data_IF_065184601505
#
_entry.id   IF_065184601505
#
_cell.length_a   1.000
_cell.length_b   1.000
_cell.length_c   1.000
_cell.angle_alpha   90.00
_cell.angle_beta   90.00
_cell.angle_gamma   90.00
#
_symmetry.space_group_name_H-M   'P 1'
#
loop_
_entity.id
_entity.type
_entity.pdbx_description
1 polymer ?
#
# COMPACT_ATOMS: atom_id res chain seq x y z
N UNK A 1 -35.47 9.64 -28.28
CA UNK A 1 -34.60 9.35 -28.95
C UNK A 1 -33.37 9.12 -28.06
N UNK A 2 -32.51 8.11 -28.32
CA UNK A 2 -31.27 7.89 -28.09
C UNK A 2 -29.91 7.49 -28.68
N UNK A 3 -29.39 8.80 -28.43
CA UNK A 3 -27.77 8.53 -29.37
C UNK A 3 -26.92 7.79 -28.70
N UNK A 4 -26.32 7.38 -29.68
CA UNK A 4 -25.18 5.98 -28.71
C UNK A 4 -23.61 6.21 -30.53
N UNK A 5 -22.92 5.74 -29.58
CA UNK A 5 -21.91 5.12 -30.95
C UNK A 5 -21.59 3.83 -31.16
N UNK A 6 -21.42 3.66 -32.35
CA UNK A 6 -21.52 1.72 -32.37
C UNK A 6 -19.97 1.57 -32.48
N UNK A 7 -19.39 0.32 -31.94
CA UNK A 7 -18.25 0.19 -32.02
C UNK A 7 -17.18 0.57 -32.84
N UNK A 8 -17.18 0.51 -34.16
CA UNK A 8 -16.22 1.22 -35.23
C UNK A 8 -16.60 2.81 -35.35
N UNK A 9 -16.99 3.74 -34.11
CA UNK A 9 -17.13 5.02 -33.42
C UNK A 9 -17.84 5.70 -34.59
N UNK A 10 -19.05 5.21 -34.92
CA UNK A 10 -20.17 5.77 -36.22
C UNK A 10 -21.28 6.43 -34.72
N UNK A 11 -21.65 7.50 -34.94
CA UNK A 11 -23.14 7.68 -34.53
C UNK A 11 -24.42 7.21 -34.69
N UNK A 12 -24.55 6.12 -34.12
CA UNK A 12 -26.10 5.54 -33.88
C UNK A 12 -27.60 5.98 -33.40
N UNK A 13 -28.63 6.05 -33.60
CA UNK A 13 -29.74 6.55 -33.17
C UNK A 13 -30.97 5.77 -33.19
N UNK A 14 -31.63 5.95 -32.07
CA UNK A 14 -32.59 4.97 -32.20
C UNK A 14 -33.61 5.15 -31.13
N UNK A 15 -35.28 4.71 -31.82
CA UNK A 15 -35.21 4.20 -32.78
C UNK A 15 -35.37 5.74 -34.08
N UNK A 16 -35.11 4.97 -35.16
CA UNK A 16 -35.19 5.84 -36.30
C UNK A 16 -36.15 6.71 -36.74
N UNK A 17 -37.55 5.96 -36.23
CA UNK A 17 -39.01 6.29 -36.71
C UNK A 17 -39.00 7.92 -35.84
N UNK A 18 -38.99 8.19 -35.21
CA UNK A 18 -38.96 9.40 -34.25
C UNK A 18 -38.17 10.34 -34.84
N UNK A 19 -37.47 10.44 -35.50
CA UNK A 19 -36.21 11.62 -36.39
C UNK A 19 -36.88 12.44 -37.57
N UNK A 20 -37.45 13.51 -37.53
CA UNK A 20 -37.80 14.29 -38.01
C UNK A 20 -36.77 14.93 -39.06
N UNK A 21 -36.92 15.77 -40.54
CA UNK A 21 -36.01 16.16 -41.12
C UNK A 21 -35.16 17.17 -40.20
N UNK A 22 -35.94 18.18 -39.42
CA UNK A 22 -34.99 18.92 -38.74
C UNK A 22 -34.19 18.25 -37.67
N UNK A 23 -34.28 17.12 -37.11
CA UNK A 23 -33.42 16.55 -36.42
C UNK A 23 -32.20 16.33 -37.18
N UNK A 24 -32.71 14.97 -38.20
CA UNK A 24 -31.61 14.93 -39.30
C UNK A 24 -30.48 16.12 -39.88
N UNK A 25 -31.23 17.21 -39.84
CA UNK A 25 -30.45 17.95 -39.70
C UNK A 25 -29.34 18.48 -38.99
N UNK A 26 -29.83 19.08 -37.63
CA UNK A 26 -29.15 18.85 -36.69
C UNK A 26 -27.98 17.76 -35.83
N UNK A 27 -28.82 16.99 -36.44
CA UNK A 27 -27.63 15.72 -36.09
C UNK A 27 -26.53 15.94 -37.11
N UNK A 28 -26.56 15.90 -38.20
CA UNK A 28 -25.49 15.94 -38.73
C UNK A 28 -24.25 17.36 -39.18
N UNK A 29 -25.09 18.54 -38.73
CA UNK A 29 -24.69 19.77 -38.59
C UNK A 29 -23.38 19.70 -37.14
N UNK A 30 -24.15 19.05 -36.06
CA UNK A 30 -23.68 18.67 -34.98
C UNK A 30 -23.07 17.55 -34.87
N UNK A 31 -22.52 16.43 -35.45
CA UNK A 31 -22.20 15.19 -36.15
C UNK A 31 -21.04 15.00 -34.63
N UNK A 32 -19.89 15.88 -35.15
CA UNK A 32 -18.22 15.91 -34.61
C UNK A 32 -18.14 16.01 -33.04
N UNK A 33 -19.30 16.72 -32.61
CA UNK A 33 -19.66 17.28 -31.53
C UNK A 33 -20.23 16.38 -30.65
N UNK A 34 -21.08 15.59 -31.08
CA UNK A 34 -21.91 14.69 -30.55
C UNK A 34 -21.18 13.27 -30.75
N UNK A 35 -20.34 13.35 -30.94
CA UNK A 35 -19.19 11.63 -31.24
C UNK A 35 -18.34 12.23 -30.08
N UNK A 36 -17.68 13.66 -30.21
CA UNK A 36 -16.85 13.99 -28.93
C UNK A 36 -17.14 13.80 -27.45
N UNK A 37 -18.30 14.19 -27.31
CA UNK A 37 -19.28 14.23 -26.29
C UNK A 37 -19.21 12.89 -25.40
N UNK A 38 -20.06 11.48 -26.79
CA UNK A 38 -20.39 10.65 -26.69
C UNK A 38 -18.86 9.42 -26.35
N UNK A 39 -17.72 9.84 -26.55
CA UNK A 39 -16.66 9.90 -26.66
C UNK A 39 -15.80 9.74 -25.42
N UNK A 40 -15.96 11.11 -24.61
CA UNK A 40 -16.04 11.61 -23.04
C UNK A 40 -16.61 11.45 -22.09
N UNK A 41 -18.03 10.84 -22.12
CA UNK A 41 -19.07 10.13 -21.75
C UNK A 41 -18.46 8.85 -21.28
N UNK A 42 -17.99 7.53 -22.34
CA UNK A 42 -17.65 5.92 -22.66
C UNK A 42 -16.04 5.87 -22.24
N UNK A 43 -15.28 7.24 -21.77
CA UNK A 43 -14.15 6.89 -21.41
C UNK A 43 -14.62 7.16 -20.07
N UNK A 44 -14.26 6.18 -19.17
CA UNK A 44 -14.24 6.22 -17.17
C UNK A 44 -13.06 7.08 -17.38
N UNK A 45 -13.51 8.27 -16.02
CA UNK A 45 -12.60 8.78 -15.33
C UNK A 45 -11.58 7.92 -15.13
N UNK A 46 -10.00 9.01 -15.31
CA UNK A 46 -8.82 7.73 -14.63
C UNK A 46 -8.96 7.09 -13.35
N UNK A 47 -9.62 5.79 -13.31
CA UNK A 47 -9.76 5.18 -11.92
C UNK A 47 -7.75 4.51 -11.66
N UNK A 48 -7.78 4.75 -10.40
CA UNK A 48 -6.90 4.83 -9.90
C UNK A 48 -6.91 3.01 -9.97
N UNK A 49 -5.72 2.56 -10.83
CA UNK A 49 -5.61 1.01 -11.26
C UNK A 49 -6.06 0.40 -9.69
N UNK A 50 -6.81 -0.95 -9.75
CA UNK A 50 -7.67 -1.85 -8.45
C UNK A 50 -6.23 -1.74 -7.62
N UNK A 51 -7.04 -1.33 -6.12
CA UNK A 51 -5.56 -1.57 -4.95
C UNK A 51 -5.14 -2.46 -5.22
N UNK A 52 -3.71 -2.42 -5.04
CA UNK A 52 -3.15 -3.55 -4.99
C UNK A 52 -3.11 -4.28 -3.68
N UNK A 53 -3.83 -5.41 -3.58
CA UNK A 53 -4.26 -5.73 -2.35
C UNK A 53 -2.90 -6.36 -1.69
N UNK A 54 -2.65 -6.01 -0.41
CA UNK A 54 -1.36 -6.85 0.10
C UNK A 54 -1.06 -8.26 0.17
N UNK A 55 -0.73 -8.89 -0.27
CA UNK A 55 -0.40 -10.23 0.05
C UNK A 55 0.32 -10.96 1.53
N UNK A 56 0.19 -9.74 2.40
CA UNK A 56 1.22 -9.87 3.77
C UNK A 56 0.27 -10.58 4.64
N UNK A 57 0.54 -11.90 4.84
CA UNK A 57 -0.29 -12.55 5.97
C UNK A 57 0.07 -12.37 7.35
N UNK A 58 0.67 -11.42 7.89
CA UNK A 58 0.61 -10.43 9.01
C UNK A 58 -0.22 -9.18 9.69
N UNK A 59 -1.09 -9.15 8.23
CA UNK A 59 -1.61 -7.99 8.39
C UNK A 59 -3.22 -8.39 7.81
N UNK A 60 -4.57 -7.34 7.98
CA UNK A 60 -5.53 -7.88 7.66
C UNK A 60 -5.73 -7.41 5.90
N UNK A 61 -6.36 -7.69 5.18
CA UNK A 61 -6.49 -6.68 4.37
C UNK A 61 -6.98 -5.62 3.91
N UNK A 62 -7.72 -5.24 4.93
CA UNK A 62 -8.14 -3.25 4.98
C UNK A 62 -6.91 -3.13 5.85
N UNK A 63 -5.50 -3.32 6.48
CA UNK A 63 -4.37 -2.78 6.71
C UNK A 63 -3.41 -3.23 5.61
N UNK A 64 -3.42 -4.11 4.99
CA UNK A 64 -3.12 -3.85 3.94
C UNK A 64 -3.31 -2.82 2.69
N UNK A 65 -4.18 -2.83 2.21
CA UNK A 65 -4.59 -1.66 1.62
C UNK A 65 -4.58 -0.32 2.08
N UNK A 66 -4.84 0.24 3.89
CA UNK A 66 -4.28 1.16 4.06
C UNK A 66 -2.56 1.60 4.25
N UNK A 67 -1.63 0.31 4.02
CA UNK A 67 -0.57 0.27 3.82
C UNK A 67 -0.07 0.80 2.66
N UNK A 68 -0.92 0.69 1.44
CA UNK A 68 -0.69 1.20 0.46
C UNK A 68 -1.46 2.07 -0.24
N UNK A 69 -2.24 3.05 0.56
CA UNK A 69 -3.16 4.21 -0.03
C UNK A 69 -2.16 5.36 0.25
N UNK A 70 -2.76 6.03 -1.37
CA UNK A 70 -1.66 6.82 -1.69
C UNK A 70 -0.36 6.64 -2.18
N UNK A 71 0.26 5.39 -2.34
CA UNK A 71 1.50 4.93 -2.07
C UNK A 71 2.37 5.68 -1.24
N UNK A 72 3.71 4.74 -1.40
CA UNK A 72 4.53 4.95 -0.61
C UNK A 72 6.09 6.42 -1.46
N UNK A 73 6.18 6.97 -0.64
CA UNK A 73 7.30 8.21 -0.67
C UNK A 73 8.39 7.49 -0.74
N UNK A 74 9.68 7.96 -0.92
CA UNK A 74 11.10 7.62 -0.83
C UNK A 74 11.70 7.30 0.58
N UNK A 75 11.26 8.17 0.88
CA UNK A 75 11.29 7.73 2.73
C UNK A 75 11.12 6.30 3.49
N UNK A 76 9.89 6.30 3.26
CA UNK A 76 8.93 4.86 3.45
C UNK A 76 9.61 3.70 2.55
N UNK A 77 9.87 3.86 1.23
CA UNK A 77 10.58 2.90 0.64
C UNK A 77 11.95 2.39 1.36
N UNK A 78 12.85 3.77 1.41
CA UNK A 78 14.07 3.42 1.87
C UNK A 78 14.16 3.00 3.63
N UNK A 79 13.20 3.36 4.35
CA UNK A 79 13.34 3.02 5.67
C UNK A 79 12.96 1.12 4.98
N UNK A 80 11.43 0.65 4.86
CA UNK A 80 11.11 -0.46 4.53
C UNK A 80 12.57 -1.58 4.03
N UNK A 81 13.33 -0.77 2.85
CA UNK A 81 14.44 -1.49 2.29
C UNK A 81 15.36 -1.80 3.28
N UNK A 82 15.83 -0.81 4.27
CA UNK A 82 16.71 -1.39 5.78
C UNK A 82 16.28 -2.07 6.38
N UNK A 83 14.99 -2.23 6.39
CA UNK A 83 14.46 -3.23 7.26
C UNK A 83 14.42 -4.10 7.03
N UNK A 84 14.29 -4.60 5.64
CA UNK A 84 13.92 -5.60 5.36
C UNK A 84 15.41 -6.75 5.19
N UNK A 85 16.60 -5.46 4.79
CA UNK A 85 18.46 -6.08 4.87
C UNK A 85 18.04 -6.52 6.36
N UNK A 86 18.02 -5.83 6.91
CA UNK A 86 17.98 -6.12 8.39
C UNK A 86 17.90 -7.67 9.00
N UNK A 87 16.66 -7.17 8.64
CA UNK A 87 15.66 -8.50 8.87
C UNK A 87 15.92 -9.62 8.98
N UNK A 88 16.42 -9.77 7.37
CA UNK A 88 17.20 -10.91 6.50
C UNK A 88 18.55 -11.27 7.32
N UNK A 89 19.46 -10.13 7.69
CA UNK A 89 20.56 -10.61 8.09
C UNK A 89 20.48 -11.15 9.68
N UNK A 90 18.91 -10.79 10.32
CA UNK A 90 18.54 -11.28 11.79
C UNK A 90 18.36 -12.58 11.39
N UNK A 91 18.43 -13.70 10.10
CA UNK A 91 17.99 -14.65 9.69
C UNK A 91 16.27 -14.61 10.01
N UNK A 92 15.66 -13.61 9.53
CA UNK A 92 14.26 -13.77 9.07
C UNK A 92 13.98 -13.32 7.65
N UNK A 93 14.51 -13.66 6.55
CA UNK A 93 14.50 -13.59 5.50
C UNK A 93 13.28 -14.10 4.61
N UNK A 94 12.72 -15.07 5.34
CA UNK A 94 11.64 -15.88 4.54
C UNK A 94 10.37 -14.44 4.90
N UNK A 95 10.55 -13.69 5.75
CA UNK A 95 9.10 -12.58 6.24
C UNK A 95 10.03 -11.20 6.50
N UNK A 96 10.95 -11.08 6.00
CA UNK A 96 11.33 -9.97 6.16
C UNK A 96 10.64 -8.81 5.53
N UNK A 97 9.92 -8.87 4.19
CA UNK A 97 9.54 -8.40 3.92
C UNK A 97 7.95 -7.86 4.66
N UNK A 98 7.24 -8.87 4.46
CA UNK A 98 5.77 -8.76 5.53
C UNK A 98 5.93 -8.29 6.77
N UNK A 99 7.28 -8.18 7.23
CA UNK A 99 7.90 -7.40 8.39
C UNK A 99 7.87 -5.81 8.22
N UNK A 100 8.38 -5.69 7.29
CA UNK A 100 9.02 -4.53 7.05
C UNK A 100 7.75 -3.61 6.35
N UNK A 101 7.15 -4.04 5.30
CA UNK A 101 5.65 -3.43 5.17
C UNK A 101 4.49 -3.52 6.50
N UNK A 102 4.69 -4.91 7.36
CA UNK A 102 3.83 -4.14 8.56
C UNK A 102 4.09 -3.01 9.37
N UNK A 103 5.10 -2.44 9.48
CA UNK A 103 6.20 -1.40 9.81
C UNK A 103 5.89 -0.10 9.20
N UNK A 104 5.88 -0.32 7.93
CA UNK A 104 5.14 0.79 7.24
C UNK A 104 4.08 1.44 7.76
N UNK A 105 2.78 0.23 7.94
CA UNK A 105 1.67 1.17 8.41
C UNK A 105 1.53 1.44 9.68
N UNK A 106 2.50 0.83 10.89
CA UNK A 106 2.60 1.28 12.42
C UNK A 106 3.23 2.73 12.29
N UNK A 107 4.09 2.88 11.23
CA UNK A 107 4.97 4.41 10.83
C UNK A 107 3.48 5.18 10.47
N UNK A 108 3.19 5.24 9.24
CA UNK A 108 1.71 6.20 9.50
C UNK A 108 1.02 6.10 10.73
N UNK A 109 0.52 4.81 11.15
CA UNK A 109 -0.25 5.02 12.24
C UNK A 109 0.00 5.58 13.78
N UNK A 110 1.33 6.71 13.33
CA UNK A 110 2.47 6.48 13.99
C UNK A 110 2.35 6.18 15.95
N UNK A 111 1.98 4.71 15.52
CA UNK A 111 1.84 4.03 16.45
C UNK A 111 3.59 3.25 16.99
N UNK A 112 3.69 3.41 18.47
CA UNK A 112 5.18 3.89 19.00
C UNK A 112 5.98 2.62 19.71
N UNK A 113 4.82 1.15 19.79
CA UNK A 113 5.61 0.09 19.82
C UNK A 113 6.55 -0.40 18.78
N UNK A 114 7.80 -1.23 19.01
CA UNK A 114 8.47 -1.76 18.36
C UNK A 114 8.81 -3.47 18.27
N UNK A 115 9.59 -3.65 17.06
CA UNK A 115 9.99 -5.06 17.12
C UNK A 115 11.40 -5.39 17.62
N UNK A 116 11.92 -6.89 18.35
CA UNK A 116 12.95 -6.68 19.09
C UNK A 116 14.07 -6.48 17.75
N UNK A 117 13.75 -7.02 16.41
CA UNK A 117 14.00 -6.93 15.15
C UNK A 117 14.84 -5.34 15.05
N UNK A 118 14.12 -5.02 15.71
CA UNK A 118 14.67 -2.86 15.03
C UNK A 118 15.77 -2.88 16.35
N UNK A 119 15.79 -3.26 17.16
CA UNK A 119 16.50 -3.17 18.30
C UNK A 119 18.10 -3.39 18.09
N UNK A 120 19.13 -2.21 18.53
CA UNK A 120 20.46 -2.29 18.11
C UNK A 120 20.99 -3.44 19.48
N UNK A 121 20.18 -3.61 20.61
CA UNK A 121 20.39 -4.49 21.87
C UNK A 121 20.34 -6.77 21.31
N UNK A 122 19.61 -6.47 20.02
CA UNK A 122 19.20 -7.62 19.68
C UNK A 122 20.48 -8.11 18.96
N UNK A 123 20.66 -9.66 19.68
CA UNK A 123 22.29 -10.52 18.95
C UNK A 123 22.20 -11.38 17.81
N UNK A 124 22.20 -11.40 16.72
CA UNK A 124 21.85 -12.25 15.66
C UNK A 124 21.82 -13.77 16.16
N UNK A 125 21.95 -14.10 17.28
CA UNK A 125 21.72 -15.28 17.92
C UNK A 125 20.44 -14.72 19.16
N UNK A 126 19.33 -13.96 18.42
CA UNK A 126 18.01 -13.82 18.98
C UNK A 126 18.41 -13.72 20.77
N UNK A 127 19.30 -12.73 21.08
CA UNK A 127 19.38 -12.80 22.69
C UNK A 127 19.54 -11.29 22.83
N UNK A 128 19.02 -10.52 23.97
CA UNK A 128 19.07 -9.66 24.51
C UNK A 128 20.25 -9.01 25.21
N UNK A 129 20.95 -8.46 24.34
CA UNK A 129 22.52 -8.11 25.24
C UNK A 129 22.09 -7.17 26.76
N UNK A 130 21.10 -6.33 26.54
CA UNK A 130 20.78 -5.35 27.71
C UNK A 130 20.42 -6.33 28.85
N UNK A 131 19.39 -7.16 28.64
CA UNK A 131 18.90 -8.20 29.10
C UNK A 131 20.15 -8.73 30.26
N UNK A 132 20.64 -9.48 29.00
CA UNK A 132 22.29 -10.28 29.18
C UNK A 132 23.38 -9.69 30.28
N UNK A 133 23.30 -8.02 30.41
CA UNK A 133 24.06 -7.21 31.32
C UNK A 133 23.36 -6.70 32.69
N UNK A 134 22.25 -7.50 32.37
CA UNK A 134 21.46 -6.88 33.75
C UNK A 134 21.17 -5.26 33.88
N UNK A 135 20.44 -4.81 32.65
CA UNK A 135 20.40 -3.52 32.48
C UNK A 135 18.68 -3.06 32.23
N UNK A 136 18.45 -4.12 32.00
CA UNK A 136 16.74 -3.94 32.21
C UNK A 136 16.10 -4.82 33.89
N UNK A 137 15.80 -3.88 34.10
CA UNK A 137 15.05 -4.17 35.56
C UNK A 137 13.71 -5.17 36.00
N UNK A 138 13.73 -6.24 36.49
CA UNK A 138 13.34 -7.36 36.42
C UNK A 138 13.09 -8.58 35.63
N UNK A 139 14.07 -8.55 34.67
CA UNK A 139 13.91 -9.05 33.39
C UNK A 139 15.04 -10.43 33.51
N UNK A 140 14.65 -11.46 32.86
CA UNK A 140 16.36 -12.37 33.02
C UNK A 140 17.17 -12.09 32.72
N UNK A 141 17.95 -12.33 32.51
CA UNK A 141 19.45 -12.10 32.26
C UNK A 141 19.71 -13.28 31.09
N UNK A 142 18.99 -14.24 30.97
CA UNK A 142 18.99 -15.18 29.40
C UNK A 142 17.50 -14.75 28.62
N UNK A 143 17.14 -13.73 28.79
CA UNK A 143 16.22 -13.34 27.62
C UNK A 143 15.90 -13.16 26.30
N UNK A 144 15.64 -14.63 25.40
CA UNK A 144 15.22 -14.31 24.10
C UNK A 144 14.12 -13.65 24.03
N UNK A 145 14.38 -12.72 23.70
CA UNK A 145 12.62 -12.10 23.09
C UNK A 145 11.77 -12.63 21.57
N UNK A 146 10.52 -12.49 22.05
CA UNK A 146 9.96 -12.49 20.84
C UNK A 146 10.14 -11.51 19.40
N UNK A 147 10.82 -11.94 18.73
CA UNK A 147 11.72 -10.64 18.05
C UNK A 147 10.43 -9.68 16.90
N UNK A 148 9.22 -10.43 16.84
CA UNK A 148 8.45 -10.22 15.79
C UNK A 148 7.00 -9.86 16.43
N UNK A 149 6.61 -9.46 17.75
CA UNK A 149 6.01 -9.20 18.32
C UNK A 149 5.72 -7.45 18.70
N UNK A 150 5.13 -6.34 18.01
CA UNK A 150 4.94 -5.13 18.31
C UNK A 150 5.01 -5.25 19.99
N UNK A 151 5.79 -4.48 20.78
CA UNK A 151 5.84 -4.01 22.15
C UNK A 151 6.55 -2.83 22.25
N UNK A 152 6.45 -2.58 23.21
CA UNK A 152 6.80 -1.40 23.78
C UNK A 152 8.41 -1.84 24.86
N UNK A 153 9.35 -1.07 25.04
CA UNK A 153 10.73 -1.66 25.74
C UNK A 153 11.29 -0.37 26.00
N UNK A 154 11.65 0.06 27.42
CA UNK A 154 12.33 1.29 27.72
C UNK A 154 13.87 0.94 27.46
N UNK A 155 14.53 0.05 27.40
CA UNK A 155 15.93 -0.12 27.11
C UNK A 155 15.84 -0.60 25.26
N UNK A 156 14.70 0.51 25.01
CA UNK A 156 14.93 -0.05 22.74
C UNK A 156 15.70 0.71 22.62
N UNK A 157 16.57 0.74 21.62
CA UNK A 157 17.15 1.82 21.33
C UNK A 157 16.97 1.32 19.18
N UNK A 158 17.10 2.13 18.35
CA UNK A 158 17.14 1.33 17.22
C UNK A 158 18.22 0.92 16.57
N UNK A 159 18.73 0.41 15.66
CA UNK A 159 19.77 0.04 15.12
C UNK A 159 20.25 0.76 14.42
N UNK A 160 22.08 0.58 13.90
CA UNK A 160 22.29 1.87 13.45
C UNK A 160 21.33 1.33 12.23
N UNK A 161 21.67 2.88 11.12
CA UNK A 161 20.78 2.77 9.63
C UNK A 161 19.60 2.32 9.60
N UNK A 162 19.06 2.16 10.47
CA UNK A 162 17.35 2.45 10.95
C UNK A 162 16.70 4.06 11.53
N UNK A 163 15.53 4.17 10.20
CA UNK A 163 15.41 5.47 10.83
C UNK A 163 14.16 5.53 11.37
#
# INVERSE_FOLDING_TARGET
>A
MVLTLTPGGALHVAPRSVLTDDHRALIRAERDALVLALQAEAEPPPTAPPPRRSGNPLMTPDQGDECHAGGWNDAEIDTFQRREVRFTRMGRAADAEHLAERLTLRDRQLDDRRLCLECSALTEGGRCHLAARGRLPGVSRRLEPVQTILQRCEGFTLAPGLT
#
